data_IF_987642513508
#
_entry.id   IF_987642513508
#
_cell.length_a   1.000
_cell.length_b   1.000
_cell.length_c   1.000
_cell.angle_alpha   90.00
_cell.angle_beta   90.00
_cell.angle_gamma   90.00
#
_symmetry.space_group_name_H-M   'P 1'
#
loop_
_entity.id
_entity.type
_entity.pdbx_description
1 polymer ?
#
# COMPACT_ATOMS: atom_id res chain seq x y z
N UNK A 1 -16.33 -0.18 -10.94
CA UNK A 1 -15.73 0.39 -9.39
C UNK A 1 -14.66 -0.09 -8.48
N UNK A 2 -15.38 -1.46 -8.23
CA UNK A 2 -14.94 -2.46 -7.72
C UNK A 2 -13.20 -2.91 -8.10
N UNK A 3 -12.86 -3.73 -8.91
CA UNK A 3 -11.84 -4.02 -10.21
C UNK A 3 -10.52 -2.89 -10.02
N UNK A 4 -11.02 -1.77 -9.72
CA UNK A 4 -10.11 -0.79 -10.14
C UNK A 4 -9.41 -0.57 -8.84
N UNK A 5 -10.03 -0.06 -7.56
CA UNK A 5 -9.78 -0.29 -6.14
C UNK A 5 -8.98 -1.27 -6.03
N UNK A 6 -8.99 -2.69 -6.55
CA UNK A 6 -8.34 -3.69 -6.16
C UNK A 6 -7.01 -3.85 -7.01
N UNK A 7 -7.19 -3.37 -8.58
CA UNK A 7 -5.96 -3.15 -9.27
C UNK A 7 -5.21 -1.89 -8.28
N UNK A 8 -5.52 -0.93 -8.05
CA UNK A 8 -5.09 0.33 -7.56
C UNK A 8 -4.41 -0.45 -6.28
N UNK A 9 -5.08 -0.82 -5.70
CA UNK A 9 -4.21 -1.78 -4.58
C UNK A 9 -2.91 -2.36 -4.33
N UNK A 10 -3.11 -3.23 -5.27
CA UNK A 10 -2.01 -4.30 -5.58
C UNK A 10 -1.04 -3.22 -6.34
N UNK A 11 -1.18 -2.89 -7.52
CA UNK A 11 -0.24 -1.73 -8.63
C UNK A 11 0.42 -0.64 -6.86
N UNK A 12 -0.52 0.01 -5.99
CA UNK A 12 0.21 0.31 -5.27
C UNK A 12 1.23 0.20 -4.50
N UNK A 13 0.76 -1.32 -4.53
CA UNK A 13 1.86 -2.29 -3.89
C UNK A 13 2.79 -2.08 -4.35
N UNK A 14 2.74 -2.50 -5.48
CA UNK A 14 4.24 -2.82 -6.40
C UNK A 14 5.22 -1.58 -6.10
N UNK A 15 4.24 -0.29 -6.56
CA UNK A 15 4.95 0.84 -6.81
C UNK A 15 5.93 1.26 -5.15
N UNK A 16 5.60 0.80 -4.49
CA UNK A 16 6.46 1.06 -2.86
C UNK A 16 7.80 0.09 -2.63
N UNK A 17 7.37 -0.94 -3.33
CA UNK A 17 8.42 -2.24 -3.43
C UNK A 17 9.51 -1.97 -3.90
N UNK A 18 9.32 -1.47 -5.18
CA UNK A 18 10.37 -1.12 -6.21
C UNK A 18 10.82 0.05 -5.89
N UNK A 19 10.59 1.29 -5.48
CA UNK A 19 11.10 2.25 -4.74
C UNK A 19 11.70 1.94 -3.54
N UNK A 20 11.52 1.18 -2.54
CA UNK A 20 12.28 0.94 -1.16
C UNK A 20 13.42 -0.31 -2.14
N UNK A 21 13.04 -0.68 -2.87
CA UNK A 21 14.48 -1.00 -3.59
C UNK A 21 15.56 -0.79 -4.47
N UNK A 22 14.73 0.37 -4.75
CA UNK A 22 15.55 1.35 -6.02
C UNK A 22 16.45 2.27 -4.85
N UNK A 23 15.76 2.52 -3.61
CA UNK A 23 16.34 3.12 -2.30
C UNK A 23 17.23 2.85 -2.35
N UNK A 24 17.38 1.90 -1.39
CA UNK A 24 18.14 0.79 -1.20
C UNK A 24 19.54 0.74 -2.57
N UNK A 25 19.47 0.83 -3.43
CA UNK A 25 20.97 0.63 -4.31
C UNK A 25 20.82 2.14 -5.07
N UNK A 26 20.47 2.66 -4.23
CA UNK A 26 20.82 4.69 -4.94
C UNK A 26 22.13 5.03 -4.09
N UNK A 27 22.97 5.43 -4.94
CA UNK A 27 23.85 6.04 -4.48
C UNK A 27 23.90 7.11 -3.63
N UNK A 28 22.75 7.67 -3.86
CA UNK A 28 22.54 8.99 -2.16
C UNK A 28 22.32 7.99 -1.03
N UNK A 29 22.52 6.73 -0.70
CA UNK A 29 21.47 6.31 0.20
C UNK A 29 22.44 5.73 1.38
N UNK A 30 23.76 5.46 1.10
CA UNK A 30 25.12 5.23 1.31
C UNK A 30 26.06 5.94 1.68
N UNK A 31 26.12 6.33 2.30
CA UNK A 31 27.31 7.45 2.55
C UNK A 31 28.80 7.24 2.64
N UNK A 32 30.20 7.52 2.08
CA UNK A 32 31.31 6.50 1.72
C UNK A 32 31.53 6.12 3.11
N UNK A 33 31.29 6.28 4.55
CA UNK A 33 31.86 5.06 5.31
C UNK A 33 30.90 4.24 5.13
N UNK A 34 29.60 3.79 4.11
CA UNK A 34 28.38 2.78 3.87
C UNK A 34 27.81 3.18 5.37
N UNK A 35 27.70 3.96 6.00
CA UNK A 35 26.35 4.60 7.46
C UNK A 35 25.13 4.83 6.02
N UNK A 36 24.02 4.73 6.63
CA UNK A 36 22.79 5.15 6.29
C UNK A 36 22.50 6.61 5.80
N UNK A 37 22.29 7.52 4.86
CA UNK A 37 22.16 8.44 5.03
C UNK A 37 21.07 8.88 5.20
N UNK A 38 21.01 10.42 5.98
CA UNK A 38 19.57 10.38 6.28
C UNK A 38 18.57 10.75 5.39
N UNK A 39 19.15 11.16 4.48
CA UNK A 39 17.78 11.29 3.12
C UNK A 39 17.41 9.56 3.02
N UNK A 40 18.31 8.69 3.05
CA UNK A 40 17.65 7.27 3.05
C UNK A 40 16.82 6.94 3.92
N UNK A 41 16.97 7.41 5.40
CA UNK A 41 16.47 6.58 6.64
C UNK A 41 14.82 7.64 6.40
N UNK A 42 14.80 9.14 5.98
CA UNK A 42 13.70 9.81 5.81
C UNK A 42 12.65 9.23 4.66
N UNK A 43 13.08 8.99 3.53
CA UNK A 43 12.98 8.43 2.57
C UNK A 43 11.93 7.10 3.30
N UNK A 44 12.77 6.17 3.35
CA UNK A 44 12.40 4.68 3.94
C UNK A 44 10.90 5.57 4.80
N UNK A 45 11.52 5.79 5.75
CA UNK A 45 10.43 6.26 6.71
C UNK A 45 8.75 6.35 6.41
N UNK A 46 9.28 7.49 5.44
CA UNK A 46 8.07 7.95 4.67
C UNK A 46 6.80 7.00 4.14
N UNK A 47 7.95 5.98 2.95
CA UNK A 47 7.66 4.89 2.35
C UNK A 47 6.89 4.06 3.09
N UNK A 48 7.40 3.48 4.40
CA UNK A 48 6.97 2.36 5.21
C UNK A 48 4.88 2.79 5.10
N UNK A 49 5.49 5.15 6.34
CA UNK A 49 4.27 4.83 6.48
C UNK A 49 3.10 5.00 5.42
N UNK A 50 3.46 5.42 4.56
CA UNK A 50 2.53 5.60 3.20
C UNK A 50 1.78 4.30 2.82
N UNK A 51 2.85 3.27 2.86
CA UNK A 51 2.35 1.79 2.96
C UNK A 51 1.63 1.24 3.78
N UNK A 52 1.47 1.39 4.90
CA UNK A 52 0.70 1.17 5.91
C UNK A 52 -0.54 1.11 6.30
N UNK A 53 -0.44 3.13 5.71
CA UNK A 53 -1.46 3.77 5.46
C UNK A 53 -2.49 3.19 4.12
N UNK A 54 -2.02 3.21 2.99
CA UNK A 54 -2.38 2.63 2.15
C UNK A 54 -2.81 1.06 2.21
N UNK A 55 -2.32 0.51 3.16
CA UNK A 55 -2.66 -0.97 3.38
C UNK A 55 -4.05 -0.95 4.27
N UNK A 56 -4.23 -0.48 5.46
CA UNK A 56 -4.89 0.01 6.18
C UNK A 56 -6.21 0.89 5.13
N UNK A 57 -6.57 1.58 4.35
CA UNK A 57 -7.33 2.16 3.76
C UNK A 57 -7.71 1.20 2.66
N UNK A 58 -7.07 0.24 2.02
CA UNK A 58 -7.05 -0.79 0.97
C UNK A 58 -8.26 -2.25 1.94
N UNK A 59 -7.69 -2.43 3.35
CA UNK A 59 -8.19 -3.36 4.11
C UNK A 59 -9.71 -2.93 4.45
N UNK A 60 -9.78 -1.60 4.96
CA UNK A 60 -11.37 -1.00 5.23
C UNK A 60 -12.20 -1.36 4.43
N UNK A 61 -11.56 -0.64 3.37
CA UNK A 61 -12.55 -0.55 1.61
C UNK A 61 -13.12 -2.08 0.95
N UNK A 62 -11.88 -3.37 1.82
CA UNK A 62 -12.40 -4.47 1.09
C UNK A 62 -13.86 -5.00 2.20
N UNK A 63 -13.52 -4.94 3.60
CA UNK A 63 -14.49 -4.93 4.46
C UNK A 63 -15.26 -4.17 4.67
N UNK A 64 -15.61 -3.20 3.88
CA UNK A 64 -16.70 -2.36 3.46
C UNK A 64 -17.50 -3.06 2.57
N UNK A 65 -16.93 -3.31 0.92
CA UNK A 65 -17.36 -3.80 -0.32
C UNK A 65 -17.91 -5.28 0.30
N UNK A 66 -17.27 -6.34 1.39
CA UNK A 66 -18.04 -7.41 1.94
C UNK A 66 -19.12 -7.38 2.94
N UNK A 67 -19.33 -6.39 3.59
CA UNK A 67 -20.22 -6.36 4.21
C UNK A 67 -21.62 -5.56 3.73
N UNK A 68 -21.42 -4.78 2.29
CA UNK A 68 -22.41 -4.55 1.24
C UNK A 68 -22.88 -5.99 0.71
N UNK A 69 -22.09 -6.82 0.34
CA UNK A 69 -22.41 -8.36 -0.84
C UNK A 69 -23.30 -8.86 0.07
N UNK A 70 -23.68 -9.14 1.54
CA UNK A 70 -24.36 -9.68 2.81
C UNK A 70 -25.48 -9.35 2.17
N UNK A 71 -26.17 -7.62 2.23
CA UNK A 71 -26.96 -7.43 2.56
C UNK A 71 -27.93 -7.61 1.37
N UNK A 72 -27.07 -7.08 0.24
CA UNK A 72 -27.97 -7.32 -1.14
C UNK A 72 -28.28 -9.14 -1.29
N UNK A 73 -27.37 -9.88 -0.66
CA UNK A 73 -27.89 -11.66 -0.73
C UNK A 73 -29.32 -11.95 0.10
N UNK A 74 -29.24 -10.95 1.33
CA UNK A 74 -30.62 -11.13 2.18
C UNK A 74 -31.40 -10.05 1.44
N UNK A 75 -31.76 -9.53 0.83
CA UNK A 75 -32.72 -9.01 -0.04
C UNK A 75 -33.28 -9.61 -1.03
N UNK A 76 -32.18 -10.51 -1.42
CA UNK A 76 -32.96 -11.15 -2.92
C UNK A 76 -33.20 -12.78 -2.55
N UNK A 77 -33.09 -12.90 -1.52
CA UNK A 77 -33.64 -14.47 -0.76
C UNK A 77 -35.26 -14.35 -0.43
N UNK A 78 -35.62 -12.61 0.24
CA UNK A 78 -36.85 -12.57 1.51
C UNK A 78 -37.24 -11.56 0.39
N UNK A 79 -37.12 -12.06 -1.07
CA UNK A 79 -38.23 -11.19 -2.19
C UNK A 79 -38.28 -11.87 -3.33
#
# INVERSE_FOLDING_TARGET
MALFLLAFGAWSWIIWITFVKNLWGSDNSWAPDGSPTAFFVVHLVLAIVSFVLGTIIGVIGWRGLKAKRKEKTTEKVDA
#
